data_IF_295856509856
#
_entry.id   IF_295856509856
#
_cell.length_a   1.000
_cell.length_b   1.000
_cell.length_c   1.000
_cell.angle_alpha   90.00
_cell.angle_beta   90.00
_cell.angle_gamma   90.00
#
_symmetry.space_group_name_H-M   'P 1'
#
loop_
_entity.id
_entity.type
_entity.pdbx_description
1 polymer ?
#
# COMPACT_ATOMS: atom_id res chain seq x y z
N UNK A 1 13.21 -0.44 13.72
CA UNK A 1 13.08 -1.24 12.60
C UNK A 1 13.83 -2.24 12.94
N UNK A 2 12.71 -3.35 12.26
CA UNK A 2 13.77 -5.28 12.80
C UNK A 2 15.15 -5.61 12.33
N UNK A 3 15.87 -4.95 13.06
CA UNK A 3 17.23 -5.51 12.90
C UNK A 3 17.22 -6.91 12.81
N UNK A 4 16.58 -7.55 14.11
CA UNK A 4 16.40 -8.86 13.50
C UNK A 4 16.45 -9.99 11.99
N UNK A 5 15.74 -9.01 11.37
CA UNK A 5 15.56 -9.31 10.16
C UNK A 5 16.87 -8.80 8.91
N UNK A 6 17.22 -8.07 9.50
CA UNK A 6 18.20 -7.46 8.60
C UNK A 6 19.35 -7.80 8.40
N UNK A 7 20.00 -8.62 10.13
CA UNK A 7 21.22 -9.36 10.02
C UNK A 7 21.17 -10.58 10.30
N UNK A 8 20.73 -11.36 10.19
CA UNK A 8 20.32 -13.01 9.65
C UNK A 8 21.41 -13.28 8.90
N UNK A 9 22.23 -12.83 8.25
CA UNK A 9 23.39 -13.17 7.32
C UNK A 9 24.58 -12.52 7.80
N UNK A 10 25.13 -12.05 8.78
CA UNK A 10 26.49 -11.44 9.13
C UNK A 10 27.57 -12.40 9.11
N UNK A 11 27.51 -12.89 8.28
CA UNK A 11 29.07 -13.66 7.94
C UNK A 11 29.23 -13.19 6.19
N UNK A 12 28.90 -12.47 5.49
CA UNK A 12 29.38 -12.25 3.70
C UNK A 12 29.12 -11.13 3.58
N UNK A 13 30.08 -10.62 3.07
CA UNK A 13 30.39 -9.19 2.15
C UNK A 13 29.12 -8.45 2.09
N UNK A 14 29.17 -6.92 2.65
CA UNK A 14 27.98 -5.37 2.36
C UNK A 14 28.01 -5.28 0.91
N UNK A 15 27.01 -6.04 0.28
CA UNK A 15 26.46 -6.02 -1.44
C UNK A 15 25.70 -7.05 -1.07
N UNK A 16 24.47 -6.84 -1.24
CA UNK A 16 23.12 -7.81 -1.86
C UNK A 16 22.10 -8.00 -0.27
N UNK A 17 21.38 -7.92 -0.21
CA UNK A 17 20.02 -8.11 0.51
C UNK A 17 18.59 -7.60 0.54
N UNK A 18 18.55 -5.93 -0.10
CA UNK A 18 17.35 -5.53 0.13
C UNK A 18 16.33 -5.58 -0.67
N UNK A 19 16.31 -6.22 -1.81
CA UNK A 19 15.25 -6.87 -2.33
C UNK A 19 14.31 -8.01 -1.90
N UNK A 20 15.04 -8.95 -1.31
CA UNK A 20 14.62 -9.50 -0.55
C UNK A 20 13.30 -9.89 1.05
N UNK A 21 14.07 -8.43 1.48
CA UNK A 21 13.23 -8.00 2.66
C UNK A 21 11.80 -7.39 2.50
N UNK A 22 11.21 -6.37 1.32
CA UNK A 22 9.96 -6.18 1.21
C UNK A 22 9.42 -7.18 0.96
N UNK A 23 9.76 -8.46 0.18
CA UNK A 23 9.17 -9.77 0.05
C UNK A 23 8.59 -10.37 1.21
N UNK A 24 9.54 -10.51 2.02
CA UNK A 24 9.70 -11.04 3.05
C UNK A 24 9.04 -10.69 4.20
N UNK A 25 8.94 -9.73 4.23
CA UNK A 25 8.24 -8.94 4.72
C UNK A 25 6.58 -8.91 4.99
N UNK A 26 6.54 -7.94 3.72
CA UNK A 26 5.26 -7.93 3.16
C UNK A 26 4.35 -9.49 3.14
N UNK A 27 3.08 -9.39 3.93
CA UNK A 27 2.32 -10.91 4.29
C UNK A 27 2.99 -11.46 5.68
N UNK A 28 4.33 -10.98 6.35
CA UNK A 28 4.11 -12.24 7.80
C UNK A 28 3.22 -11.37 8.50
N UNK A 29 3.39 -12.56 9.70
CA UNK A 29 2.40 -12.25 10.49
C UNK A 29 2.49 -10.89 11.55
N UNK A 30 3.71 -10.68 11.41
CA UNK A 30 4.03 -8.88 12.06
C UNK A 30 3.27 -8.23 11.31
N UNK A 31 3.87 -7.60 9.63
CA UNK A 31 3.49 -6.92 8.66
C UNK A 31 1.70 -6.95 9.22
N UNK A 32 0.93 -8.32 8.53
CA UNK A 32 -0.36 -8.41 9.08
C UNK A 32 -1.33 -7.49 10.48
N UNK A 33 -0.72 -8.09 11.05
CA UNK A 33 -0.56 -7.63 12.58
C UNK A 33 -0.53 -5.91 12.60
N UNK A 34 0.23 -5.22 12.53
CA UNK A 34 0.82 -3.84 11.74
C UNK A 34 -0.22 -3.05 10.82
N UNK A 35 -0.35 -3.92 9.91
CA UNK A 35 -2.05 -3.10 8.80
C UNK A 35 -3.05 -3.19 9.66
N UNK A 36 -3.41 -4.73 10.61
CA UNK A 36 -4.33 -4.26 11.27
C UNK A 36 -4.83 -3.46 12.23
N UNK A 37 -3.79 -2.83 13.35
CA UNK A 37 -3.27 -2.18 14.37
C UNK A 37 -3.41 -0.72 13.63
N UNK A 38 -2.76 -0.43 12.46
CA UNK A 38 -3.02 1.15 11.35
C UNK A 38 -4.26 1.10 10.98
N UNK A 39 -5.38 -0.04 11.09
CA UNK A 39 -6.36 0.25 10.03
C UNK A 39 -7.23 0.82 11.20
N UNK A 40 -7.73 0.30 12.92
CA UNK A 40 -7.96 0.70 14.04
C UNK A 40 -7.39 1.50 14.28
N UNK A 41 -6.21 2.42 14.30
CA UNK A 41 -5.91 3.45 14.75
C UNK A 41 -6.42 4.85 13.41
N UNK A 42 -6.18 4.89 12.68
CA UNK A 42 -6.66 5.54 11.24
C UNK A 42 -8.39 5.83 11.98
N UNK A 43 -8.84 4.61 11.52
CA UNK A 43 -10.54 4.79 11.91
C UNK A 43 -10.89 5.68 13.28
N UNK A 44 -10.03 5.46 14.32
CA UNK A 44 -10.13 6.42 15.73
C UNK A 44 -9.62 7.78 15.35
N UNK A 45 -9.04 8.02 14.61
CA UNK A 45 -8.19 9.19 14.52
C UNK A 45 -8.96 10.12 13.45
N UNK A 46 -9.81 9.32 12.37
CA UNK A 46 -10.43 10.39 11.55
C UNK A 46 -12.31 10.24 11.94
N UNK A 47 -12.74 9.24 13.06
CA UNK A 47 -13.82 9.80 13.96
C UNK A 47 -13.61 10.95 14.83
N UNK A 48 -12.72 11.60 15.46
CA UNK A 48 -12.21 12.71 16.33
C UNK A 48 -12.12 13.79 14.92
N UNK A 49 -11.80 14.02 13.95
CA UNK A 49 -11.15 14.84 13.19
C UNK A 49 -12.40 14.92 12.29
N UNK A 50 -12.39 16.87 11.51
CA UNK A 50 -13.02 17.16 10.79
C UNK A 50 -12.50 16.93 9.61
N UNK A 51 -12.76 16.29 8.25
CA UNK A 51 -12.72 16.28 7.30
C UNK A 51 -12.61 18.00 6.84
N UNK A 52 -11.12 18.00 6.10
CA UNK A 52 -10.74 19.44 5.48
C UNK A 52 -11.85 19.51 4.37
N UNK A 53 -12.28 20.27 3.65
CA UNK A 53 -13.53 20.99 2.45
C UNK A 53 -13.02 20.62 1.15
N UNK A 54 -11.69 19.73 1.33
CA UNK A 54 -10.89 19.08 -0.73
C UNK A 54 -11.85 18.07 -0.77
N UNK A 55 -11.48 17.39 -1.62
CA UNK A 55 -11.87 16.40 -2.73
C UNK A 55 -11.67 15.25 -1.70
N UNK A 56 -10.17 14.99 -0.51
CA UNK A 56 -10.49 13.88 0.16
C UNK A 56 -11.71 13.63 1.20
N UNK A 57 -12.01 14.70 1.70
CA UNK A 57 -13.34 14.62 2.01
C UNK A 57 -14.08 13.43 2.11
N UNK A 58 -14.62 13.44 0.24
CA UNK A 58 -15.32 12.57 -0.57
C UNK A 58 -14.95 11.38 -0.74
N UNK A 59 -13.68 10.86 -0.21
CA UNK A 59 -13.42 9.73 -0.42
C UNK A 59 -13.66 8.54 0.32
N UNK A 60 -14.46 7.26 1.05
CA UNK A 60 -14.41 6.40 1.33
C UNK A 60 -13.18 5.41 1.61
N UNK A 61 -12.56 6.19 2.56
CA UNK A 61 -11.51 5.16 3.52
C UNK A 61 -11.84 4.08 3.94
N UNK A 62 -12.84 3.24 3.84
CA UNK A 62 -12.48 1.85 3.67
C UNK A 62 -12.08 1.04 2.78
N UNK A 63 -13.00 1.61 2.02
CA UNK A 63 -12.50 0.82 0.46
C UNK A 63 -11.08 1.33 0.24
N UNK A 64 -10.56 2.45 0.59
CA UNK A 64 -8.82 2.07 0.43
C UNK A 64 -8.02 1.41 1.31
N UNK A 65 -8.75 1.36 2.64
CA UNK A 65 -7.99 0.08 3.89
C UNK A 65 -8.62 -1.07 3.20
N UNK A 66 -9.27 -1.55 2.42
CA UNK A 66 -9.62 -2.80 2.04
C UNK A 66 -8.27 -2.97 0.97
N UNK A 67 -7.94 -2.36 -0.23
CA UNK A 67 -7.00 -2.34 -1.06
C UNK A 67 -5.05 -2.60 -0.30
N UNK A 68 -5.39 -1.54 0.70
CA UNK A 68 -4.33 -0.83 1.36
C UNK A 68 -3.48 -2.45 1.69
N UNK A 69 -3.84 -3.76 2.30
CA UNK A 69 -3.69 -5.11 3.09
C UNK A 69 -2.69 -5.65 1.50
N UNK A 70 -3.09 -5.34 0.14
CA UNK A 70 -2.76 -6.40 -1.24
C UNK A 70 -1.33 -5.44 -1.95
N UNK A 71 -1.78 -3.83 -2.18
CA UNK A 71 -0.53 -3.09 -2.94
C UNK A 71 -0.06 -1.79 -1.80
N UNK A 72 -0.25 -1.88 -0.71
CA UNK A 72 -0.09 -0.91 -0.02
C UNK A 72 -1.19 0.62 -0.27
N UNK A 73 -0.75 1.36 0.86
CA UNK A 73 -1.85 2.32 1.00
C UNK A 73 -2.00 3.65 0.04
N UNK A 74 -0.97 3.99 -0.82
CA UNK A 74 -0.36 5.37 -1.44
C UNK A 74 -0.95 4.17 -3.28
N UNK A 75 -0.97 3.45 -3.34
CA UNK A 75 -1.70 2.68 -4.53
C UNK A 75 -2.74 2.47 -4.04
N UNK A 76 -3.38 2.11 -3.29
CA UNK A 76 -5.34 1.65 -2.97
C UNK A 76 -5.61 2.88 -2.91
N UNK A 77 -4.86 4.22 -2.29
CA UNK A 77 -5.78 5.51 -2.74
C UNK A 77 -6.11 5.98 -4.04
N UNK A 78 -4.34 5.53 -5.03
CA UNK A 78 -4.84 6.11 -6.25
C UNK A 78 -5.96 5.32 -7.36
N UNK A 79 -5.94 4.44 -6.68
CA UNK A 79 -6.85 3.18 -7.28
C UNK A 79 -8.10 3.45 -7.32
N UNK A 80 -8.61 4.12 -5.74
CA UNK A 80 -9.82 4.47 -5.13
C UNK A 80 -10.30 6.01 -6.06
N UNK A 81 -9.36 6.54 -5.97
CA UNK A 81 -9.57 8.06 -6.99
C UNK A 81 -9.55 7.74 -8.43
N UNK A 82 -8.68 7.23 -8.72
CA UNK A 82 -9.05 6.99 -10.43
C UNK A 82 -10.34 6.64 -10.38
N UNK A 83 -10.42 5.10 -9.85
CA UNK A 83 -12.04 4.30 -10.19
C UNK A 83 -13.07 5.78 -10.09
N UNK A 84 -13.42 6.62 -8.94
CA UNK A 84 -14.22 7.74 -8.56
C UNK A 84 -13.97 8.52 -9.50
N UNK A 85 -13.31 9.19 -10.01
CA UNK A 85 -13.29 10.33 -11.22
C UNK A 85 -12.84 9.58 -12.46
N UNK A 86 -13.14 8.81 -13.01
CA UNK A 86 -12.86 7.98 -14.13
C UNK A 86 -11.31 8.45 -15.19
N UNK A 87 -10.53 7.83 -14.06
CA UNK A 87 -9.17 8.27 -14.52
C UNK A 87 -8.42 7.35 -15.16
N UNK A 88 -7.37 7.57 -16.00
CA UNK A 88 -6.26 6.51 -16.40
C UNK A 88 -5.29 6.84 -15.83
N UNK A 89 -4.89 5.42 -15.04
CA UNK A 89 -3.52 5.37 -14.11
C UNK A 89 -2.50 5.28 -15.22
N UNK A 90 -1.49 6.01 -15.10
CA UNK A 90 -0.42 5.83 -15.96
C UNK A 90 1.02 5.52 -15.30
N UNK A 91 1.63 4.08 -14.88
CA UNK A 91 2.57 3.90 -14.05
C UNK A 91 3.62 3.02 -14.67
N UNK A 92 4.78 2.67 -14.49
CA UNK A 92 5.48 1.73 -14.94
C UNK A 92 5.52 0.62 -13.79
N UNK A 93 5.07 0.80 -12.31
CA UNK A 93 5.09 0.06 -11.22
C UNK A 93 4.11 -1.12 -11.24
N UNK A 94 4.59 -2.16 -11.26
CA UNK A 94 4.01 -3.83 -11.09
C UNK A 94 2.97 -3.62 -10.42
N UNK A 95 2.85 -3.34 -9.35
CA UNK A 95 2.08 -3.12 -7.95
C UNK A 95 0.78 -3.28 -8.80
N UNK A 96 0.92 -2.01 -9.75
CA UNK A 96 -0.54 -2.29 -10.15
C UNK A 96 -1.12 -3.14 -11.28
N UNK A 97 0.12 -4.02 -11.92
CA UNK A 97 -0.07 -5.19 -13.12
C UNK A 97 -0.79 -6.18 -12.45
N UNK A 98 -0.54 -6.08 -11.24
CA UNK A 98 -1.26 -7.81 -10.37
C UNK A 98 -3.04 -8.02 -10.12
N UNK A 99 -3.05 -8.88 -10.66
CA UNK A 99 -4.83 -9.17 -10.74
C UNK A 99 -5.57 -9.24 -9.34
N UNK A 100 -5.05 -8.35 -8.52
CA UNK A 100 -6.00 -7.79 -7.32
C UNK A 100 -5.70 -6.29 -7.18
N UNK A 101 -6.17 -5.61 -8.38
CA UNK A 101 -6.92 -4.11 -8.28
C UNK A 101 -7.83 -4.33 -9.02
N UNK A 102 -8.60 -3.35 -9.30
CA UNK A 102 -10.27 -3.59 -9.77
C UNK A 102 -9.81 -3.22 -11.12
N UNK A 103 -10.62 -2.98 -12.36
CA UNK A 103 -10.71 -3.12 -13.21
C UNK A 103 -11.10 -1.25 -13.40
N UNK A 104 -9.89 -0.46 -13.12
CA UNK A 104 -9.94 0.66 -13.17
C UNK A 104 -9.15 0.81 -14.84
N UNK A 105 -9.37 2.07 -15.66
CA UNK A 105 -9.01 1.85 -17.15
C UNK A 105 -7.14 2.50 -17.40
N UNK A 106 -6.74 1.42 -16.85
CA UNK A 106 -5.21 0.91 -16.42
C UNK A 106 -4.45 1.06 -17.44
N UNK A 107 -3.38 2.17 -17.96
CA UNK A 107 -2.76 2.26 -18.73
C UNK A 107 -1.40 2.16 -18.26
N UNK A 108 -0.68 0.48 -18.63
CA UNK A 108 0.59 0.30 -18.00
C UNK A 108 1.55 0.83 -18.94
N UNK A 109 2.48 1.51 -18.54
CA UNK A 109 3.93 2.21 -19.90
C UNK A 109 4.93 0.73 -19.53
N UNK A 110 5.24 0.36 -20.77
CA UNK A 110 6.39 -0.78 -20.55
C UNK A 110 6.98 0.01 -21.74
N UNK A 111 8.63 0.40 -20.95
CA UNK A 111 9.41 0.82 -22.22
C UNK A 111 10.54 -0.18 -22.13
#
# INVERSE_FOLDING_TARGET
MDYDLANKNDGQSATKAFPSYKKDYVGSKRYLQTVSDLKIAMTKITKVCAKASDDFNSINLEEVLTLFQKIGFNDSYYVYFAKKKNWIIVSDDSDFTNSNVPEVGLKILTY
#
